data_IF_377392148164
#
_entry.id   IF_377392148164
#
_cell.length_a   1.000
_cell.length_b   1.000
_cell.length_c   1.000
_cell.angle_alpha   90.00
_cell.angle_beta   90.00
_cell.angle_gamma   90.00
#
_symmetry.space_group_name_H-M   'P 1'
#
loop_
_entity.id
_entity.type
_entity.pdbx_description
1 polymer ?
#
# COMPACT_ATOMS: atom_id res chain seq x y z
N UNK A 1 11.98 -10.46 -7.88
CA UNK A 1 10.60 -11.39 -8.17
C UNK A 1 10.38 -12.60 -7.61
N UNK A 2 10.45 -12.87 -5.87
CA UNK A 2 10.15 -14.36 -5.39
C UNK A 2 9.07 -14.45 -5.30
N UNK A 3 8.65 -16.03 -6.97
CA UNK A 3 7.45 -16.31 -6.76
C UNK A 3 7.67 -17.12 -5.53
N UNK A 4 5.67 -16.96 -4.98
CA UNK A 4 5.22 -18.21 -3.70
C UNK A 4 5.86 -18.95 -4.09
N UNK A 5 7.03 -19.49 -4.06
CA UNK A 5 7.77 -20.82 -3.86
C UNK A 5 7.70 -21.36 -2.36
N UNK A 6 7.15 -20.54 -0.90
CA UNK A 6 7.39 -21.06 0.14
C UNK A 6 5.89 -21.12 0.04
N UNK A 7 5.25 -22.30 1.23
CA UNK A 7 3.64 -22.15 0.76
C UNK A 7 3.15 -21.78 1.87
N UNK A 8 3.91 -21.61 2.93
CA UNK A 8 3.87 -20.12 4.01
C UNK A 8 3.69 -19.19 3.25
N UNK A 9 3.92 -18.59 2.42
CA UNK A 9 3.44 -17.03 2.40
C UNK A 9 2.45 -17.22 1.58
N UNK A 10 2.66 -18.35 0.72
CA UNK A 10 0.53 -19.04 -0.12
C UNK A 10 -0.37 -18.81 0.99
N UNK A 11 0.22 -19.22 1.96
CA UNK A 11 -1.03 -19.90 3.20
C UNK A 11 -1.38 -18.52 4.14
N UNK A 12 -0.31 -17.71 4.22
CA UNK A 12 -0.45 -16.41 4.86
C UNK A 12 -1.13 -15.49 4.12
N UNK A 13 -1.12 -15.23 2.82
CA UNK A 13 -1.69 -14.41 1.90
C UNK A 13 -2.98 -15.01 1.24
N UNK A 14 -3.47 -16.29 1.28
CA UNK A 14 -4.47 -16.15 1.16
C UNK A 14 -5.20 -16.47 2.65
N UNK A 15 -4.69 -16.31 3.51
CA UNK A 15 -5.60 -16.02 4.44
C UNK A 15 -5.94 -14.29 5.15
N UNK A 16 -4.79 -14.00 4.51
CA UNK A 16 -4.92 -12.19 4.68
C UNK A 16 -5.98 -12.03 3.97
N UNK A 17 -6.14 -12.04 2.38
CA UNK A 17 -7.07 -11.18 1.79
C UNK A 17 -8.49 -12.48 1.94
N UNK A 18 -8.32 -13.17 2.12
CA UNK A 18 -10.36 -14.01 2.41
C UNK A 18 -10.37 -13.13 4.28
N UNK A 19 -9.67 -13.22 5.12
CA UNK A 19 -10.25 -12.19 6.36
C UNK A 19 -10.31 -10.79 6.09
N UNK A 20 -9.52 -10.32 5.43
CA UNK A 20 -10.25 -8.62 4.30
C UNK A 20 -11.46 -8.81 4.10
N UNK A 21 -11.82 -9.82 3.19
CA UNK A 21 -12.85 -9.55 2.07
C UNK A 21 -14.13 -10.28 3.18
N UNK A 22 -13.88 -10.80 4.19
CA UNK A 22 -15.15 -10.95 4.94
C UNK A 22 -15.31 -10.14 5.92
N UNK A 23 -14.22 -9.71 6.58
CA UNK A 23 -14.62 -8.88 7.88
C UNK A 23 -15.38 -7.44 7.83
N UNK A 24 -16.31 -7.01 8.09
CA UNK A 24 -17.03 -5.57 7.54
C UNK A 24 -15.90 -4.79 8.28
N UNK A 25 -15.57 -4.72 9.33
CA UNK A 25 -14.97 -3.91 9.93
C UNK A 25 -13.98 -3.31 8.80
N UNK A 26 -13.26 -4.12 8.87
CA UNK A 26 -11.57 -3.88 7.76
C UNK A 26 -11.96 -2.70 6.57
N UNK A 27 -13.22 -3.81 5.83
CA UNK A 27 -14.09 -2.97 4.29
C UNK A 27 -14.30 -1.42 4.68
N UNK A 28 -14.66 -1.51 5.83
CA UNK A 28 -15.66 -0.04 6.15
C UNK A 28 -14.01 0.38 6.23
N UNK A 29 -13.11 0.33 7.03
CA UNK A 29 -11.69 1.31 7.20
C UNK A 29 -11.02 1.49 5.49
N UNK A 30 -11.42 0.57 5.26
CA UNK A 30 -10.50 0.74 3.25
C UNK A 30 -11.29 1.79 2.50
N UNK A 31 -12.79 1.72 2.96
CA UNK A 31 -14.23 2.46 1.75
C UNK A 31 -14.06 3.66 2.07
N UNK A 32 -13.85 3.93 3.72
CA UNK A 32 -13.29 5.42 3.95
C UNK A 32 -12.05 5.60 3.40
N UNK A 33 -11.10 5.43 3.18
CA UNK A 33 -9.54 5.63 2.58
C UNK A 33 -9.74 5.78 1.15
N UNK A 34 -10.81 4.77 0.37
CA UNK A 34 -11.13 5.27 -0.75
C UNK A 34 -12.19 6.32 -1.41
N UNK A 35 -13.04 6.68 -0.43
CA UNK A 35 -13.81 7.91 -0.25
C UNK A 35 -12.95 9.25 -0.47
N UNK A 36 -12.17 9.08 0.53
CA UNK A 36 -11.00 10.28 0.44
C UNK A 36 -9.94 10.30 -1.13
N UNK A 37 -9.79 9.15 -1.43
CA UNK A 37 -8.82 9.15 -2.77
C UNK A 37 -10.27 9.41 -3.50
N UNK A 38 -11.05 9.17 -3.61
CA UNK A 38 -12.14 9.84 -4.61
C UNK A 38 -11.92 11.21 -4.70
N UNK A 39 -12.38 11.62 -3.34
CA UNK A 39 -12.91 13.09 -3.21
C UNK A 39 -11.94 14.29 -3.63
N UNK A 40 -10.38 13.52 -3.49
CA UNK A 40 -9.34 14.12 -3.87
C UNK A 40 -8.87 14.20 -5.89
N UNK A 41 -8.83 12.93 -6.02
CA UNK A 41 -8.90 12.92 -7.42
C UNK A 41 -10.09 13.66 -8.10
N UNK A 42 -11.42 13.44 -7.64
CA UNK A 42 -12.07 14.56 -8.60
C UNK A 42 -11.89 15.75 -8.49
N UNK A 43 -11.56 16.32 -7.08
CA UNK A 43 -11.11 17.70 -6.62
C UNK A 43 -9.89 18.06 -8.19
N UNK A 44 -8.75 16.98 -8.39
CA UNK A 44 -7.93 17.01 -9.15
C UNK A 44 -8.30 17.46 -10.42
N UNK A 45 -9.04 16.90 -10.74
CA UNK A 45 -9.82 17.08 -12.23
C UNK A 45 -10.50 18.19 -12.67
N UNK A 46 -11.41 18.63 -11.62
CA UNK A 46 -11.65 19.88 -11.54
C UNK A 46 -10.90 20.88 -12.00
N UNK A 47 -10.21 21.09 -11.12
CA UNK A 47 -8.84 21.77 -10.86
C UNK A 47 -8.29 22.40 -11.93
N UNK A 48 -8.16 21.13 -12.67
CA UNK A 48 -7.12 21.07 -13.72
C UNK A 48 -8.09 21.55 -14.98
N UNK A 49 -9.28 21.39 -14.96
CA UNK A 49 -10.06 21.40 -16.36
C UNK A 49 -10.44 23.01 -16.37
N UNK A 50 -10.73 23.94 -14.65
CA UNK A 50 -10.70 25.08 -14.54
C UNK A 50 -12.32 24.99 -14.49
N UNK A 51 -12.77 25.98 -14.28
CA UNK A 51 -14.52 25.91 -14.54
C UNK A 51 -15.05 26.44 -15.76
N UNK A 52 -14.10 26.73 -16.94
CA UNK A 52 -14.44 26.87 -18.08
C UNK A 52 -13.57 25.91 -19.25
N UNK A 53 -12.67 25.13 -18.61
CA UNK A 53 -11.94 24.51 -19.45
C UNK A 53 -12.33 22.76 -20.01
N UNK A 54 -12.34 22.92 -20.89
CA UNK A 54 -12.26 21.50 -21.87
C UNK A 54 -10.95 20.84 -21.31
N UNK A 55 -11.13 19.72 -20.58
CA UNK A 55 -10.13 18.63 -20.94
C UNK A 55 -10.20 17.93 -21.51
N UNK A 56 -8.83 17.55 -21.93
CA UNK A 56 -8.87 16.66 -23.05
C UNK A 56 -8.49 15.32 -22.58
N UNK A 57 -9.21 14.10 -22.01
CA UNK A 57 -9.45 13.09 -21.95
C UNK A 57 -8.85 12.47 -22.84
N UNK A 58 -8.81 12.31 -24.17
CA UNK A 58 -8.03 11.55 -25.12
C UNK A 58 -6.46 11.82 -25.29
N UNK A 59 -5.65 12.53 -23.63
CA UNK A 59 -4.32 12.79 -23.82
C UNK A 59 -3.65 12.53 -22.64
N UNK A 60 -2.70 12.50 -22.50
CA UNK A 60 -2.06 11.91 -21.03
C UNK A 60 -1.68 13.42 -20.32
N UNK A 61 -2.35 13.67 -19.74
CA UNK A 61 -2.67 14.81 -18.83
C UNK A 61 -1.81 14.80 -17.22
N UNK A 62 -1.45 15.21 -16.98
CA UNK A 62 -0.71 15.41 -15.36
C UNK A 62 -1.89 15.02 -14.47
N UNK A 63 -3.01 15.16 -14.51
CA UNK A 63 -4.05 15.05 -13.85
C UNK A 63 -4.90 13.76 -13.71
N UNK A 64 -4.96 13.16 -15.19
CA UNK A 64 -4.86 11.92 -15.30
C UNK A 64 -4.16 10.77 -14.88
N UNK A 65 -2.92 11.32 -15.31
CA UNK A 65 -1.80 10.63 -14.76
C UNK A 65 -1.80 10.44 -13.39
N UNK A 66 -2.34 11.41 -12.18
CA UNK A 66 -2.39 11.45 -10.98
C UNK A 66 -3.44 10.63 -9.93
N UNK A 67 -4.50 10.32 -10.94
CA UNK A 67 -5.66 9.44 -10.75
C UNK A 67 -5.29 8.19 -9.55
N UNK A 68 -4.32 7.73 -10.84
CA UNK A 68 -4.42 5.80 -10.32
C UNK A 68 -3.35 6.35 -9.01
N UNK A 69 -1.93 6.88 -8.99
CA UNK A 69 -1.32 7.15 -8.00
C UNK A 69 -1.95 7.39 -6.83
N UNK A 70 -2.72 8.61 -6.59
CA UNK A 70 -3.44 9.03 -5.50
C UNK A 70 -4.23 7.72 -4.71
N UNK A 71 -4.97 7.14 -5.63
CA UNK A 71 -6.13 6.21 -5.45
C UNK A 71 -4.96 4.53 -5.03
N UNK A 72 -3.86 4.38 -5.71
CA UNK A 72 -2.71 3.45 -4.57
C UNK A 72 -2.52 3.90 -3.39
N UNK A 73 -2.08 5.13 -3.01
CA UNK A 73 -1.53 5.91 -1.57
C UNK A 73 -2.87 5.24 -0.80
N UNK A 74 -3.90 5.90 -1.28
CA UNK A 74 -4.98 5.81 -0.19
C UNK A 74 -5.68 4.51 0.07
N UNK A 75 -5.40 3.44 -0.83
CA UNK A 75 -5.54 2.30 -0.86
C UNK A 75 -4.29 1.56 -0.23
N UNK A 76 -3.73 1.65 -0.39
CA UNK A 76 -2.47 1.12 0.66
C UNK A 76 -2.54 1.58 1.87
N UNK A 77 -2.84 3.11 2.36
CA UNK A 77 -2.94 3.69 3.51
C UNK A 77 -4.07 2.85 4.66
N UNK A 78 -5.46 2.64 3.68
CA UNK A 78 -6.53 2.11 3.92
C UNK A 78 -6.31 0.72 4.69
N UNK A 79 -5.67 -0.09 4.12
CA UNK A 79 -5.28 -1.17 3.95
C UNK A 79 -3.96 -1.64 4.92
N UNK A 80 -2.98 -0.60 5.14
CA UNK A 80 -2.65 -0.58 6.39
C UNK A 80 -2.84 -0.54 7.92
N UNK A 81 -3.98 0.94 7.92
CA UNK A 81 -5.06 1.11 8.69
C UNK A 81 -5.74 -0.04 9.18
N UNK A 82 -6.44 -1.08 8.19
CA UNK A 82 -6.92 -1.88 8.66
C UNK A 82 -6.31 -3.26 9.02
N UNK A 83 -4.78 -2.96 9.08
CA UNK A 83 -4.32 -4.32 9.08
C UNK A 83 -3.47 -4.10 10.55
N UNK A 84 -3.61 -2.66 10.95
CA UNK A 84 -3.54 -2.04 12.78
C UNK A 84 -4.95 -2.55 13.35
N UNK A 85 -5.83 -3.28 13.14
CA UNK A 85 -6.87 -3.52 13.48
C UNK A 85 -6.99 -4.86 13.67
N UNK A 86 -6.93 -5.79 14.77
CA UNK A 86 -7.02 -6.60 15.39
C UNK A 86 -7.92 -7.58 15.18
N UNK A 87 -8.06 -8.07 14.28
CA UNK A 87 -9.64 -9.56 13.56
C UNK A 87 -10.46 -9.83 14.24
N UNK A 88 -9.06 -10.73 15.00
CA UNK A 88 -9.53 -11.73 16.12
C UNK A 88 -8.33 -12.12 17.11
N UNK A 89 -7.72 -11.98 18.48
CA UNK A 89 -6.80 -12.20 19.30
C UNK A 89 -6.58 -13.98 18.94
N UNK A 90 -7.41 -14.74 18.95
CA UNK A 90 -7.36 -15.89 18.83
C UNK A 90 -6.89 -16.25 17.54
N UNK A 91 -6.41 -15.03 15.84
CA UNK A 91 -5.61 -15.61 14.92
C UNK A 91 -3.81 -15.72 15.45
N UNK A 92 -3.82 -15.08 16.65
CA UNK A 92 -2.72 -14.83 17.06
C UNK A 92 -2.34 -16.45 17.57
N UNK A 93 -2.83 -17.24 18.31
CA UNK A 93 -1.99 -18.73 17.73
C UNK A 93 -2.08 -19.53 17.13
N UNK A 94 -2.10 -19.73 15.58
CA UNK A 94 -2.01 -20.66 14.75
C UNK A 94 -0.32 -19.47 14.49
N UNK A 95 -0.48 -18.34 13.84
CA UNK A 95 1.30 -18.01 13.91
C UNK A 95 2.35 -18.11 14.61
N UNK A 96 2.10 -17.89 16.25
CA UNK A 96 2.88 -18.34 17.22
C UNK A 96 3.37 -19.78 17.14
N UNK A 97 2.42 -20.73 16.54
CA UNK A 97 2.82 -22.07 16.88
C UNK A 97 3.18 -22.29 15.97
N UNK A 98 3.32 -21.65 14.21
CA UNK A 98 4.23 -21.83 13.28
C UNK A 98 5.50 -21.27 13.06
N UNK A 99 5.28 -20.16 14.00
CA UNK A 99 6.53 -19.12 14.03
C UNK A 99 7.41 -18.48 12.27
N UNK A 100 6.55 -18.80 11.52
CA UNK A 100 6.84 -18.06 10.44
C UNK A 100 8.12 -17.27 10.47
N UNK A 101 9.19 -17.03 9.61
CA UNK A 101 10.32 -16.07 9.40
C UNK A 101 9.99 -14.82 9.02
N UNK A 102 9.68 -14.05 9.75
CA UNK A 102 9.85 -12.60 9.68
C UNK A 102 9.41 -12.02 8.05
N UNK A 103 10.57 -12.09 7.65
CA UNK A 103 10.48 -11.99 6.32
C UNK A 103 9.90 -12.63 5.63
N UNK A 104 9.52 -13.59 5.42
CA UNK A 104 8.24 -14.57 4.60
C UNK A 104 6.69 -13.93 4.80
N UNK A 105 6.52 -13.19 6.34
CA UNK A 105 5.28 -12.86 6.45
C UNK A 105 5.16 -11.44 6.05
N UNK A 106 6.19 -10.77 5.91
CA UNK A 106 6.84 -9.33 5.24
C UNK A 106 6.20 -9.15 3.82
N UNK A 107 6.50 -10.50 3.46
CA UNK A 107 6.85 -10.54 1.31
C UNK A 107 5.16 -11.05 1.68
N UNK A 108 4.14 -11.86 2.11
CA UNK A 108 2.73 -12.48 2.00
C UNK A 108 2.56 -10.69 2.29
N UNK A 109 2.57 -9.98 2.98
CA UNK A 109 1.94 -8.41 3.92
C UNK A 109 2.38 -7.49 2.05
N UNK A 110 3.43 -7.72 1.98
CA UNK A 110 3.50 -7.09 0.26
C UNK A 110 3.01 -7.68 -0.75
N UNK A 111 2.87 -8.93 -0.65
CA UNK A 111 1.70 -9.60 -2.13
C UNK A 111 0.43 -9.18 -1.71
N UNK A 112 -0.34 -9.24 -0.54
CA UNK A 112 -1.46 -8.72 -0.48
C UNK A 112 -2.30 -7.25 -0.50
N UNK A 113 -0.91 -6.33 -0.36
CA UNK A 113 -1.33 -4.80 -0.97
C UNK A 113 -1.37 -4.76 -2.61
N UNK A 114 0.11 -5.79 -2.50
CA UNK A 114 -0.09 -5.71 -4.50
C UNK A 114 -1.10 -5.90 -5.37
N UNK A 115 -1.78 -7.52 -4.28
CA UNK A 115 -2.98 -7.74 -4.82
C UNK A 115 -4.70 -7.23 -4.54
N UNK A 116 -4.46 -6.55 -3.65
CA UNK A 116 -5.87 -6.35 -2.92
C UNK A 116 -6.07 -4.39 -3.52
N UNK A 117 -4.67 -3.68 -3.55
CA UNK A 117 -4.84 -2.25 -3.80
C UNK A 117 -3.87 -2.25 -4.94
N UNK A 118 -2.65 -2.08 -5.50
CA UNK A 118 -2.14 -2.22 -6.64
C UNK A 118 -2.26 -2.54 -8.14
N UNK A 119 -2.35 -3.60 -8.22
CA UNK A 119 -2.84 -4.59 -9.37
C UNK A 119 -4.05 -4.09 -9.65
N UNK A 120 -5.01 -3.97 -8.85
CA UNK A 120 -6.84 -3.77 -9.55
C UNK A 120 -6.88 -2.33 -9.71
N UNK A 121 -6.22 -0.84 -8.75
CA UNK A 121 -5.98 0.14 -9.88
C UNK A 121 -5.23 0.18 -11.06
N UNK A 122 -4.05 -0.33 -11.01
CA UNK A 122 -3.63 -0.23 -12.13
C UNK A 122 -4.07 -1.11 -13.19
N UNK A 123 -4.90 -2.19 -13.18
CA UNK A 123 -5.70 -2.71 -14.50
C UNK A 123 -6.79 -1.79 -14.68
N UNK A 124 -7.47 -0.92 -13.32
CA UNK A 124 -8.52 -0.55 -13.78
C UNK A 124 -8.21 0.97 -14.36
N UNK A 125 -6.98 1.40 -14.35
CA UNK A 125 -6.83 2.62 -14.59
C UNK A 125 -6.55 2.36 -16.80
N UNK A 126 -5.29 1.46 -16.49
CA UNK A 126 -5.43 0.41 -17.87
C UNK A 126 -6.07 0.83 -18.48
N UNK A 127 -7.23 0.11 -18.19
CA UNK A 127 -8.42 -0.20 -19.20
C UNK A 127 -9.35 1.02 -19.13
N UNK A 128 -9.58 1.97 -18.18
CA UNK A 128 -9.67 3.55 -18.30
C UNK A 128 -9.22 4.31 -19.61
N UNK A 129 -7.66 4.21 -19.71
CA UNK A 129 -6.86 4.87 -20.69
C UNK A 129 -7.55 4.62 -21.97
N UNK A 130 -7.48 3.17 -22.35
CA UNK A 130 -8.01 2.07 -23.36
C UNK A 130 -9.57 2.55 -23.68
N UNK A 131 -10.16 2.98 -22.76
CA UNK A 131 -11.85 3.44 -22.94
C UNK A 131 -11.54 5.03 -23.69
N UNK A 132 -10.69 5.80 -23.05
CA UNK A 132 -10.23 7.21 -23.68
C UNK A 132 -9.98 7.28 -24.87
N UNK A 133 -9.80 6.37 -25.99
CA UNK A 133 -9.03 6.07 -27.04
C UNK A 133 -7.86 6.30 -26.79
N UNK A 134 -7.15 6.36 -25.91
CA UNK A 134 -5.09 6.38 -25.75
C UNK A 134 -4.77 5.39 -26.68
N UNK A 135 -3.50 5.33 -26.91
CA UNK A 135 -2.89 4.61 -27.64
C UNK A 135 -2.80 3.51 -26.33
N UNK A 136 -2.47 2.30 -27.51
CA UNK A 136 -2.50 0.73 -26.60
C UNK A 136 -1.07 0.86 -25.46
N UNK A 137 0.15 1.78 -26.22
CA UNK A 137 1.31 1.90 -25.86
C UNK A 137 1.55 2.43 -24.59
N UNK A 138 0.73 3.67 -24.80
CA UNK A 138 0.08 4.63 -23.34
C UNK A 138 0.12 4.33 -22.11
N UNK A 139 -0.90 3.02 -22.85
CA UNK A 139 -1.80 2.96 -21.68
C UNK A 139 -1.08 1.91 -21.21
N UNK A 140 0.44 0.70 -21.61
CA UNK A 140 1.15 0.03 -21.28
C UNK A 140 2.11 0.66 -20.53
N UNK A 141 2.68 1.61 -20.86
CA UNK A 141 3.73 1.85 -20.27
C UNK A 141 3.07 2.72 -19.15
N UNK A 142 1.92 3.68 -19.69
CA UNK A 142 1.31 4.02 -18.00
C UNK A 142 0.99 2.73 -16.47
N UNK A 143 0.54 1.69 -17.37
CA UNK A 143 0.40 0.74 -16.12
C UNK A 143 1.42 -0.26 -15.71
N UNK A 144 2.52 -0.25 -16.37
CA UNK A 144 4.13 -0.57 -16.01
C UNK A 144 4.76 0.19 -14.54
N UNK A 145 4.65 1.90 -15.04
CA UNK A 145 4.80 2.79 -14.02
C UNK A 145 3.67 2.62 -13.17
N UNK A 146 2.98 2.68 -13.15
CA UNK A 146 1.80 2.56 -11.87
C UNK A 146 2.81 1.40 -10.92
N UNK A 147 2.53 0.49 -11.62
CA UNK A 147 2.85 -0.81 -11.39
C UNK A 147 4.09 -0.60 -10.40
N UNK A 148 5.52 -0.54 -10.74
CA UNK A 148 6.74 -0.43 -10.31
C UNK A 148 6.86 0.76 -8.91
N UNK A 149 5.57 1.81 -9.50
CA UNK A 149 5.58 3.08 -8.37
C UNK A 149 4.92 2.45 -7.35
N UNK A 150 4.09 1.57 -7.23
CA UNK A 150 3.02 0.71 -6.27
C UNK A 150 3.73 -0.31 -5.32
N UNK A 151 4.51 -0.67 -6.25
CA UNK A 151 5.70 -1.82 -5.38
C UNK A 151 6.90 -0.92 -4.68
N UNK A 152 7.52 0.41 -5.16
CA UNK A 152 7.89 0.91 -4.16
C UNK A 152 7.59 1.49 -3.00
N UNK A 153 6.34 1.77 -2.85
CA UNK A 153 5.14 2.40 -2.36
C UNK A 153 4.60 1.18 -1.47
N UNK A 154 4.50 0.49 -1.95
CA UNK A 154 3.89 -0.83 -0.77
C UNK A 154 5.44 -1.07 0.23
N UNK A 155 6.48 -1.29 -0.33
CA UNK A 155 8.09 -1.43 0.87
C UNK A 155 7.64 -0.20 1.72
N UNK A 156 7.63 1.24 0.67
CA UNK A 156 7.49 2.20 1.78
C UNK A 156 6.72 1.90 3.02
N UNK A 157 5.35 1.52 2.63
CA UNK A 157 3.91 1.56 3.43
C UNK A 157 4.26 0.22 4.77
N UNK A 158 5.14 -0.44 4.65
CA UNK A 158 5.84 -1.82 5.57
C UNK A 158 7.30 -1.13 6.17
N UNK A 159 7.65 -0.51 6.20
CA UNK A 159 9.36 -0.06 6.09
C UNK A 159 9.33 0.21 8.08
N UNK A 160 8.16 0.71 8.66
CA UNK A 160 7.92 0.81 10.03
C UNK A 160 7.16 -0.50 10.48
N UNK A 161 6.83 -1.25 9.79
CA UNK A 161 5.81 -2.63 10.29
C UNK A 161 7.12 -3.62 10.78
N UNK A 162 7.21 -3.96 12.05
CA UNK A 162 8.05 -4.69 12.79
C UNK A 162 7.36 -5.51 13.17
N UNK A 163 5.99 -6.03 13.14
CA UNK A 163 5.46 -6.75 13.48
C UNK A 163 4.07 -7.15 12.55
N UNK A 164 3.80 -8.37 12.85
CA UNK A 164 2.60 -9.55 11.73
C UNK A 164 1.01 -8.77 11.85
N UNK A 165 0.81 -8.73 10.86
CA UNK A 165 -0.58 -7.93 10.48
C UNK A 165 -1.79 -8.43 11.87
N UNK A 166 -2.48 -7.89 11.77
CA UNK A 166 -3.93 -8.18 13.00
C UNK A 166 -3.46 -8.47 14.31
N UNK A 167 -1.95 -8.28 14.87
CA UNK A 167 -1.61 -9.01 15.98
C UNK A 167 -1.04 -8.31 17.24
N UNK A 168 -1.10 -7.00 16.48
CA UNK A 168 -0.79 -5.60 17.24
C UNK A 168 -2.06 -4.85 18.12
N UNK A 169 -2.27 -4.61 18.93
CA UNK A 169 -3.16 -3.52 19.55
C UNK A 169 -1.57 -2.08 19.42
N UNK A 170 -2.13 -1.39 18.79
CA UNK A 170 -1.25 -0.09 18.50
C UNK A 170 -1.90 0.59 19.89
N UNK A 171 -1.37 0.58 20.91
CA UNK A 171 -1.29 1.01 22.37
C UNK A 171 -0.84 2.46 22.61
N UNK A 172 -1.44 3.15 21.99
CA UNK A 172 -0.89 5.16 21.75
C UNK A 172 -1.39 5.93 20.99
N UNK A 173 -2.32 5.63 20.05
CA UNK A 173 -2.13 6.03 18.58
C UNK A 173 -3.43 7.20 18.46
N UNK A 174 -4.11 7.25 20.07
CA UNK A 174 -5.63 8.68 20.11
C UNK A 174 -4.65 10.32 20.23
N UNK A 175 -3.70 9.90 20.67
CA UNK A 175 -3.05 11.41 20.49
C UNK A 175 -1.94 11.97 19.88
N UNK A 176 -1.47 10.86 18.97
CA UNK A 176 -0.78 11.26 18.17
C UNK A 176 -1.01 11.56 16.00
N UNK A 177 -2.19 11.25 16.06
CA UNK A 177 -3.11 11.42 15.24
C UNK A 177 -2.86 12.77 14.10
N UNK A 178 -2.81 13.84 15.05
CA UNK A 178 -2.82 15.07 14.71
C UNK A 178 -1.55 15.78 14.10
N UNK A 179 -0.50 15.07 14.84
CA UNK A 179 0.75 15.20 14.10
C UNK A 179 1.46 14.47 12.94
N UNK A 180 0.72 13.16 13.02
CA UNK A 180 1.23 12.39 11.67
C UNK A 180 0.59 12.42 10.38
N UNK A 181 -0.31 13.17 10.36
CA UNK A 181 -1.21 13.66 8.92
C UNK A 181 0.23 14.32 8.39
N UNK A 182 0.74 15.04 8.26
CA UNK A 182 1.54 16.17 8.10
C UNK A 182 2.76 15.30 7.41
N UNK A 183 2.97 14.01 8.14
CA UNK A 183 3.75 12.95 7.88
C UNK A 183 3.66 12.49 6.39
N UNK A 184 1.95 11.81 6.02
CA UNK A 184 1.74 11.66 5.56
C UNK A 184 1.33 11.98 4.01
N UNK A 185 1.38 13.78 4.11
CA UNK A 185 0.43 14.71 3.16
C UNK A 185 1.54 15.18 2.02
N UNK A 186 3.42 14.85 2.65
CA UNK A 186 4.21 15.25 2.27
C UNK A 186 4.95 14.17 1.13
N UNK A 187 4.71 12.89 1.55
CA UNK A 187 5.47 11.52 0.84
C UNK A 187 4.00 11.35 -0.40
N UNK A 188 2.38 11.83 -0.05
CA UNK A 188 1.34 12.04 -0.70
C UNK A 188 1.82 12.80 -2.10
N UNK A 189 2.49 13.75 -1.82
CA UNK A 189 2.35 15.11 -2.87
C UNK A 189 3.53 14.50 -4.29
N UNK A 190 4.36 14.16 -2.98
CA UNK A 190 5.61 13.87 -3.36
C UNK A 190 5.45 12.51 -4.79
N UNK A 191 4.75 11.33 -4.15
CA UNK A 191 4.47 10.06 -4.71
C UNK A 191 3.62 10.55 -6.00
N UNK A 192 2.56 11.09 -5.48
CA UNK A 192 1.19 11.48 -6.76
C UNK A 192 1.56 12.44 -7.64
N UNK A 193 2.35 13.49 -7.55
CA UNK A 193 2.64 14.70 -8.38
C UNK A 193 4.03 14.64 -9.48
N UNK A 194 4.97 14.13 -8.51
CA UNK A 194 6.38 13.82 -9.00
C UNK A 194 6.28 12.58 -10.02
N UNK A 195 5.59 11.35 -9.44
CA UNK A 195 5.46 9.94 -10.80
C UNK A 195 4.70 10.50 -12.05
N UNK A 196 3.42 11.32 -11.56
CA UNK A 196 2.57 11.78 -12.36
C UNK A 196 3.20 12.57 -13.31
N UNK A 197 4.06 13.65 -13.10
CA UNK A 197 5.13 14.84 -14.01
C UNK A 197 6.19 13.77 -14.79
N UNK A 198 6.66 12.75 -14.34
CA UNK A 198 7.59 11.70 -14.71
C UNK A 198 7.06 10.97 -16.02
N UNK A 199 5.90 10.39 -15.41
CA UNK A 199 5.27 9.52 -16.64
C UNK A 199 4.58 10.01 -17.49
N UNK A 200 4.34 11.39 -17.61
CA UNK A 200 4.19 12.34 -18.59
C UNK A 200 5.95 12.87 -19.47
N UNK A 201 6.79 13.09 -18.72
CA UNK A 201 7.93 12.95 -19.29
C UNK A 201 8.29 11.90 -20.07
N UNK A 202 8.17 10.67 -19.76
CA UNK A 202 8.38 9.43 -20.19
C UNK A 202 7.63 9.15 -21.36
N UNK A 203 6.54 9.22 -21.65
CA UNK A 203 5.24 9.23 -23.06
C UNK A 203 6.35 10.36 -23.95
N UNK A 204 6.72 11.21 -23.85
CA UNK A 204 7.32 12.18 -24.26
C UNK A 204 8.81 12.06 -25.16
N UNK A 205 9.88 11.07 -24.27
CA UNK A 205 10.66 11.00 -24.68
C UNK A 205 11.34 9.60 -24.24
N UNK A 206 11.46 8.70 -24.93
CA UNK A 206 12.26 7.07 -24.83
C UNK A 206 13.37 7.47 -23.49
N UNK A 207 14.22 8.26 -23.71
CA UNK A 207 15.77 8.22 -23.14
C UNK A 207 15.34 8.41 -21.53
N UNK A 208 14.44 9.73 -21.29
CA UNK A 208 13.53 9.93 -20.13
C UNK A 208 13.25 8.33 -19.36
N UNK A 209 13.08 7.08 -20.04
CA UNK A 209 12.29 6.16 -19.55
C UNK A 209 13.07 5.40 -19.10
N UNK A 210 14.27 5.01 -19.33
CA UNK A 210 15.64 4.61 -19.23
C UNK A 210 15.92 4.82 -17.45
N UNK A 211 16.23 6.49 -17.53
CA UNK A 211 16.83 7.08 -16.10
C UNK A 211 15.83 6.40 -14.96
N UNK A 212 14.43 7.12 -15.25
CA UNK A 212 13.19 6.73 -14.18
C UNK A 212 13.62 5.32 -13.91
N UNK A 213 13.51 4.33 -14.38
CA UNK A 213 13.57 3.09 -14.38
C UNK A 213 14.80 2.60 -13.12
N UNK A 214 15.58 3.05 -13.79
CA UNK A 214 17.21 2.83 -12.94
C UNK A 214 17.06 3.60 -11.91
N UNK A 215 16.30 4.90 -11.55
CA UNK A 215 15.77 5.42 -9.93
C UNK A 215 14.71 4.45 -9.26
N UNK A 216 13.95 4.23 -10.22
CA UNK A 216 12.64 3.53 -9.02
C UNK A 216 13.11 2.21 -8.80
N UNK A 217 14.02 1.35 -9.86
CA UNK A 217 14.55 0.15 -9.32
C UNK A 217 15.92 -0.08 -8.10
N UNK A 218 16.58 1.13 -8.84
CA UNK A 218 17.59 1.39 -7.09
C UNK A 218 17.05 1.59 -5.40
N UNK A 219 15.83 2.38 -5.97
CA UNK A 219 15.05 2.99 -4.35
C UNK A 219 15.00 1.65 -3.88
N UNK A 220 13.80 1.18 -5.14
CA UNK A 220 13.43 -0.49 -4.67
C UNK A 220 14.30 -1.30 -4.19
N UNK A 221 15.64 -1.71 -5.07
CA UNK A 221 16.13 -2.52 -4.38
C UNK A 221 17.27 -2.43 -2.81
N UNK A 222 17.20 -0.64 -3.07
CA UNK A 222 18.39 -0.46 -1.88
C UNK A 222 17.18 -0.40 -0.14
N UNK A 223 15.72 -0.30 -0.58
CA UNK A 223 14.64 -0.63 0.32
C UNK A 223 14.35 -1.97 0.86
N UNK A 224 14.65 -2.49 -0.11
CA UNK A 224 14.10 -4.65 0.17
C UNK A 224 15.56 -5.14 1.02
N UNK A 225 16.71 -4.47 0.25
CA UNK A 225 18.09 -4.65 0.94
C UNK A 225 17.71 -4.45 2.28
N UNK A 226 17.34 -2.61 2.46
CA UNK A 226 17.46 -2.30 4.33
C UNK A 226 16.36 -3.27 5.07
N UNK A 227 15.20 -3.55 4.14
CA UNK A 227 14.24 -4.41 5.09
C UNK A 227 14.50 -5.96 5.00
N UNK A 228 15.78 -6.47 4.25
CA UNK A 228 16.33 -7.88 4.21
C UNK A 228 17.33 -7.46 5.57
N UNK A 229 18.30 -6.73 5.51
CA UNK A 229 18.90 -6.37 6.77
C UNK A 229 18.47 -6.59 7.98
N UNK A 230 17.41 -5.20 8.04
CA UNK A 230 16.42 -4.91 8.83
C UNK A 230 15.68 -6.72 10.04
N UNK A 231 15.25 -7.09 8.89
CA UNK A 231 14.63 -8.90 9.30
C UNK A 231 15.39 -9.49 9.87
N UNK A 232 16.54 -10.05 9.42
CA UNK A 232 17.68 -10.56 10.08
C UNK A 232 17.86 -10.47 11.25
N UNK A 233 17.93 -9.50 12.01
CA UNK A 233 18.33 -9.07 13.04
C UNK A 233 17.36 -8.74 14.40
N UNK A 234 16.10 -9.11 13.85
CA UNK A 234 14.88 -8.77 14.78
C UNK A 234 13.83 -9.79 14.87
N UNK A 235 13.66 -10.56 16.02
CA UNK A 235 13.15 -11.48 16.43
C UNK A 235 11.51 -11.25 16.42
N UNK A 236 10.40 -12.16 16.13
CA UNK A 236 9.05 -11.48 15.94
C UNK A 236 8.80 -11.40 17.81
N UNK A 237 8.52 -10.14 17.95
CA UNK A 237 7.47 -9.64 18.86
C UNK A 237 5.99 -10.17 18.99
N UNK A 238 5.70 -11.09 19.56
CA UNK A 238 4.37 -11.14 19.72
C UNK A 238 3.86 -10.65 21.11
N UNK A 239 2.67 -10.22 20.68
CA UNK A 239 2.11 -9.26 21.65
C UNK A 239 1.63 -10.15 22.75
N UNK A 240 2.04 -10.20 24.63
CA UNK A 240 1.85 -11.49 25.32
C UNK A 240 0.38 -10.83 25.31
N UNK A 241 -0.47 -11.84 25.17
CA UNK A 241 -1.77 -11.72 25.55
C UNK A 241 -1.43 -12.66 27.35
N UNK A 242 -0.77 -11.98 28.27
CA UNK A 242 -1.37 -11.73 29.94
C UNK A 242 -0.16 -11.43 30.57
N UNK A 243 -0.59 -10.21 31.19
CA UNK A 243 -0.33 -9.53 32.66
C UNK A 243 -1.58 -8.64 33.29
N UNK A 244 -2.44 -8.95 32.36
CA UNK A 244 -4.03 -8.42 33.46
C UNK A 244 -4.71 -9.34 34.08
N UNK A 245 -4.48 -10.59 33.97
CA UNK A 245 -5.09 -11.40 34.18
C UNK A 245 -4.63 -12.41 35.67
N UNK A 246 -3.17 -11.89 35.66
CA UNK A 246 -1.88 -12.34 36.80
C UNK A 246 -2.46 -11.80 37.95
N UNK A 247 -2.65 -10.03 37.88
CA UNK A 247 -3.10 -9.07 39.27
C UNK A 247 -4.68 -9.37 39.85
N UNK A 248 -4.93 -10.24 39.21
CA UNK A 248 -6.49 -9.97 39.83
C UNK A 248 -6.59 -11.76 40.58
N UNK A 249 -6.10 -12.75 40.59
CA UNK A 249 -5.89 -13.71 41.55
C UNK A 249 -4.94 -13.23 43.01
N UNK A 250 -4.22 -12.29 42.75
CA UNK A 250 -3.37 -12.01 43.90
C UNK A 250 -4.12 -11.13 45.06
N UNK A 251 -5.36 -10.85 44.80
CA UNK A 251 -6.00 -10.23 45.86
C UNK A 251 -6.87 -10.75 46.22
N UNK A 252 -7.20 -12.31 46.41
CA UNK A 252 -8.19 -12.98 46.85
C UNK A 252 -7.96 -14.57 47.58
N UNK A 253 -6.83 -14.02 48.57
CA UNK A 253 -6.27 -15.25 49.53
C UNK A 253 -6.26 -14.13 50.67
#
# INVERSE_FOLDING_TARGET
MALPSSPAVRSVTTFTVTTMLRSRRHRLIVTAYLGLALAITTLSVIVAGGLRGTLAFNQPAISLLALPLVTMFFATLGLRAAFAVPSDLDANWVFRLSQPRLASVLDATVISLLLLSIVPVSTLAALGALALDWTPHDAATMATLDLLCGLALAEWALRDCRAVPFTWTRSGDAESLKSRWLGHIVPLILFAFVNAAIQRSVLRSNRAAAWYLGIVLTAWVVQRLRRQFAARNVSLQFDAVDSSRRNARTYAS
#
